data_IF_883363092240
#
_entry.id   IF_883363092240
#
_cell.length_a   1.000
_cell.length_b   1.000
_cell.length_c   1.000
_cell.angle_alpha   90.00
_cell.angle_beta   90.00
_cell.angle_gamma   90.00
#
_symmetry.space_group_name_H-M   'P 1'
#
loop_
_entity.id
_entity.type
_entity.pdbx_description
1 polymer ?
#
# COMPACT_ATOMS: atom_id res chain seq x y z
N UNK A 1 -33.42 -12.45 -15.50
CA UNK A 1 -31.90 -11.73 -15.56
C UNK A 1 -31.74 -11.47 -14.10
N UNK A 2 -32.35 -10.66 -13.60
CA UNK A 2 -32.31 -9.55 -12.26
C UNK A 2 -31.86 -11.01 -10.46
N UNK A 3 -32.64 -12.51 -10.76
CA UNK A 3 -32.79 -13.07 -9.49
C UNK A 3 -31.58 -14.05 -9.26
N UNK A 4 -30.59 -13.83 -10.25
CA UNK A 4 -29.49 -14.72 -9.97
C UNK A 4 -28.84 -13.43 -9.22
N UNK A 5 -28.66 -12.20 -9.91
CA UNK A 5 -27.59 -11.40 -9.10
C UNK A 5 -28.06 -10.85 -7.61
N UNK A 6 -29.20 -10.85 -7.68
CA UNK A 6 -29.67 -10.83 -5.63
C UNK A 6 -29.51 -11.98 -5.27
N UNK A 7 -29.52 -13.25 -5.93
CA UNK A 7 -29.15 -14.13 -5.16
C UNK A 7 -27.29 -13.95 -4.12
N UNK A 8 -26.35 -13.67 -5.68
CA UNK A 8 -25.39 -13.38 -4.79
C UNK A 8 -24.14 -12.35 -4.76
N UNK A 9 -25.68 -11.19 -4.97
CA UNK A 9 -24.80 -9.40 -4.66
C UNK A 9 -24.22 -9.61 -3.60
N UNK A 10 -24.70 -10.27 -2.19
CA UNK A 10 -24.02 -9.84 -0.71
C UNK A 10 -22.66 -10.95 -0.57
N UNK A 11 -22.36 -11.90 -1.44
CA UNK A 11 -21.29 -13.18 -1.56
C UNK A 11 -20.57 -12.42 -2.55
N UNK A 12 -20.64 -11.71 -3.76
CA UNK A 12 -19.86 -10.75 -4.67
C UNK A 12 -19.32 -9.56 -3.74
N UNK A 13 -19.84 -9.01 -3.02
CA UNK A 13 -19.04 -7.94 -1.74
C UNK A 13 -18.61 -8.49 -1.32
N UNK A 14 -18.80 -9.75 -0.30
CA UNK A 14 -17.90 -10.24 0.65
C UNK A 14 -16.41 -10.52 0.06
N UNK A 15 -16.61 -11.43 -1.44
CA UNK A 15 -15.32 -11.86 -2.16
C UNK A 15 -14.56 -10.51 -2.44
N UNK A 16 -15.36 -9.69 -2.92
CA UNK A 16 -13.89 -8.50 -3.22
C UNK A 16 -13.70 -7.42 -1.83
N UNK A 17 -14.46 -7.56 -0.85
CA UNK A 17 -14.03 -6.59 0.48
C UNK A 17 -12.80 -7.71 0.81
N UNK A 18 -13.11 -9.10 1.00
CA UNK A 18 -11.61 -10.27 1.36
C UNK A 18 -10.46 -9.70 0.15
N UNK A 19 -10.60 -9.99 -1.14
CA UNK A 19 -9.58 -9.49 -1.93
C UNK A 19 -8.77 -8.14 -1.48
N UNK A 20 -9.47 -7.33 -0.71
CA UNK A 20 -9.11 -5.97 -0.72
C UNK A 20 -8.29 -5.70 0.61
N UNK A 21 -9.35 -6.31 1.45
CA UNK A 21 -8.04 -6.85 2.77
C UNK A 21 -6.67 -7.69 2.87
N UNK A 22 -6.77 -8.21 1.50
CA UNK A 22 -5.95 -9.31 1.49
C UNK A 22 -4.37 -8.24 1.21
N UNK A 23 -5.33 -7.29 0.18
CA UNK A 23 -4.10 -6.94 -0.70
C UNK A 23 -3.34 -5.55 0.27
N UNK A 24 -3.94 -5.07 1.05
CA UNK A 24 -3.70 -4.00 1.90
C UNK A 24 -3.12 -4.75 3.28
N UNK A 25 -3.53 -5.75 3.97
CA UNK A 25 -2.81 -6.53 4.66
C UNK A 25 -1.69 -7.45 4.59
N UNK A 26 -1.03 -7.16 3.20
CA UNK A 26 0.07 -7.39 2.73
C UNK A 26 1.39 -6.60 2.73
N UNK A 27 0.83 -5.35 1.90
CA UNK A 27 1.94 -3.68 2.42
C UNK A 27 1.70 -3.76 3.58
N UNK A 28 0.49 -3.38 4.74
CA UNK A 28 0.91 -3.62 6.00
C UNK A 28 1.89 -4.32 6.65
N UNK A 29 1.83 -5.77 6.45
CA UNK A 29 2.40 -6.51 7.12
C UNK A 29 4.05 -6.70 7.10
N UNK A 30 4.31 -6.08 5.15
CA UNK A 30 5.75 -5.37 5.22
C UNK A 30 6.40 -4.10 5.99
N UNK A 31 5.18 -3.60 6.43
CA UNK A 31 5.50 -2.04 6.97
C UNK A 31 5.37 -1.95 8.48
N UNK A 32 5.22 -3.26 9.61
CA UNK A 32 4.82 -3.71 10.51
C UNK A 32 6.30 -3.51 11.09
N UNK A 33 7.20 -3.95 11.23
CA UNK A 33 8.88 -4.14 11.33
C UNK A 33 9.54 -2.65 11.12
N UNK A 34 8.70 -1.83 10.60
CA UNK A 34 9.30 -0.56 9.52
C UNK A 34 9.24 0.69 10.40
N UNK A 35 9.93 1.11 10.10
CA UNK A 35 10.16 3.26 10.99
C UNK A 35 10.17 3.93 10.10
N UNK A 36 9.65 5.07 10.09
CA UNK A 36 10.29 6.02 9.37
C UNK A 36 11.72 6.18 9.69
N UNK A 37 12.40 6.70 8.26
CA UNK A 37 13.91 6.69 8.44
C UNK A 37 14.44 7.65 8.94
N UNK A 38 13.77 9.11 8.78
CA UNK A 38 13.74 10.19 9.39
C UNK A 38 13.47 10.56 10.75
N UNK A 39 12.32 10.24 11.41
CA UNK A 39 11.88 10.78 12.48
C UNK A 39 11.67 9.09 13.72
N UNK A 40 11.78 8.46 13.02
CA UNK A 40 11.38 6.88 14.00
C UNK A 40 9.72 6.37 14.33
N UNK A 41 9.06 7.35 13.76
CA UNK A 41 7.14 7.23 13.67
C UNK A 41 7.84 5.95 13.14
N UNK A 42 6.34 5.21 14.10
CA UNK A 42 6.41 3.57 13.98
C UNK A 42 5.04 2.58 13.29
N UNK A 43 3.83 3.82 13.76
CA UNK A 43 2.84 3.54 13.17
C UNK A 43 2.51 3.43 11.52
N UNK A 44 2.30 1.90 11.25
CA UNK A 44 2.18 1.68 9.55
C UNK A 44 1.34 2.09 9.24
N UNK A 45 -0.05 3.06 9.82
CA UNK A 45 -0.76 3.77 8.92
C UNK A 45 -0.22 5.25 8.50
N UNK A 46 0.85 5.47 9.05
CA UNK A 46 1.18 6.82 8.95
C UNK A 46 2.40 6.53 8.21
N UNK A 47 2.88 5.67 7.67
CA UNK A 47 4.22 5.27 6.79
C UNK A 47 3.49 5.42 5.44
N UNK A 48 4.70 5.54 4.88
CA UNK A 48 4.80 5.75 3.36
C UNK A 48 5.89 5.11 2.51
N UNK A 49 5.75 4.90 1.06
CA UNK A 49 6.76 4.08 0.22
C UNK A 49 7.42 5.83 -0.38
N UNK A 50 8.34 6.37 0.36
CA UNK A 50 8.59 7.61 -1.00
C UNK A 50 10.18 6.96 -1.75
N UNK A 51 10.00 7.68 -3.47
CA UNK A 51 8.25 8.58 -3.93
C UNK A 51 7.20 7.84 -4.43
N UNK A 52 7.39 6.43 -4.22
CA UNK A 52 6.13 5.31 -5.27
C UNK A 52 5.50 5.11 -4.48
N UNK A 53 4.79 5.67 -3.02
CA UNK A 53 3.74 5.01 -2.50
C UNK A 53 2.44 4.80 -3.53
N UNK A 54 1.82 6.06 -4.21
CA UNK A 54 1.29 6.02 -5.04
C UNK A 54 0.95 4.84 -5.99
N UNK A 55 1.86 4.86 -6.86
CA UNK A 55 2.13 3.62 -7.89
C UNK A 55 2.03 2.57 -6.99
N UNK A 56 2.56 2.15 -6.00
CA UNK A 56 2.93 0.96 -5.21
C UNK A 56 0.94 0.53 -4.82
N UNK A 57 0.04 1.56 -4.15
CA UNK A 57 -0.64 1.45 -4.08
C UNK A 57 -1.56 0.84 -5.32
N UNK A 58 -1.72 1.59 -5.98
CA UNK A 58 -2.23 1.52 -7.35
C UNK A 58 -2.12 0.15 -7.93
N UNK A 59 -1.19 -0.61 -8.26
CA UNK A 59 -0.35 -1.76 -8.63
C UNK A 59 -1.24 -2.77 -8.07
N UNK A 60 -1.04 -2.61 -6.43
CA UNK A 60 -1.66 -3.33 -5.55
C UNK A 60 -2.85 -3.63 -5.78
N UNK A 61 -3.42 -2.33 -5.92
CA UNK A 61 -5.01 -2.51 -6.16
C UNK A 61 -5.62 -3.43 -7.56
N UNK A 62 -5.09 -3.08 -8.16
CA UNK A 62 -5.42 -3.39 -9.75
C UNK A 62 -5.25 -4.80 -10.05
N UNK A 63 -3.48 -5.20 -9.86
CA UNK A 63 -2.79 -6.81 -10.48
C UNK A 63 -3.10 -7.92 -9.47
N UNK A 64 -3.55 -7.59 -8.14
CA UNK A 64 -4.10 -8.44 -7.95
C UNK A 64 -3.25 -10.00 -7.63
N UNK A 65 -1.72 -9.75 -6.42
CA UNK A 65 -1.22 -10.46 -6.24
C UNK A 65 -0.97 -11.66 -7.89
N UNK A 66 -0.84 -11.54 -8.82
CA UNK A 66 -0.33 -12.05 -10.05
C UNK A 66 1.29 -12.31 -9.80
N UNK A 67 1.78 -12.76 -10.27
CA UNK A 67 3.53 -12.80 -9.80
C UNK A 67 4.23 -12.18 -10.78
N UNK A 68 3.62 -11.07 -11.98
CA UNK A 68 4.50 -10.16 -12.63
C UNK A 68 4.43 -8.75 -11.45
N UNK A 69 2.81 -8.57 -11.00
CA UNK A 69 2.48 -7.39 -10.99
C UNK A 69 3.44 -7.40 -9.40
N UNK A 70 3.29 -8.49 -8.73
CA UNK A 70 3.86 -8.82 -7.40
C UNK A 70 5.68 -8.11 -7.58
N UNK A 71 5.92 -8.61 -8.42
CA UNK A 71 7.82 -8.50 -8.72
C UNK A 71 7.97 -6.84 -9.22
N UNK A 72 6.96 -6.11 -9.75
CA UNK A 72 6.92 -4.51 -9.90
C UNK A 72 6.81 -3.66 -8.51
N UNK A 73 6.15 -4.50 -7.61
CA UNK A 73 5.55 -3.70 -6.54
C UNK A 73 7.29 -4.30 -5.91
N UNK A 74 7.55 -4.92 -5.98
CA UNK A 74 8.46 -5.49 -4.78
C UNK A 74 9.86 -4.68 -5.57
N UNK A 75 10.29 -4.38 -6.62
CA UNK A 75 11.24 -3.66 -7.42
C UNK A 75 10.84 -2.02 -6.84
N UNK A 76 9.65 -1.37 -6.89
CA UNK A 76 9.47 0.50 -6.11
C UNK A 76 9.58 0.20 -4.86
N UNK A 77 8.98 -0.99 -3.85
CA UNK A 77 9.86 -1.03 -2.79
C UNK A 77 10.94 -0.68 -2.12
N UNK A 78 12.04 -1.89 -3.07
CA UNK A 78 13.07 -1.61 -2.73
C UNK A 78 14.05 -0.16 -3.29
N UNK A 79 13.44 0.42 -4.18
CA UNK A 79 13.98 1.72 -4.21
C UNK A 79 13.28 2.85 -3.56
N UNK A 80 12.34 1.93 -2.49
CA UNK A 80 11.50 3.62 -1.80
C UNK A 80 12.41 3.48 -0.58
N UNK A 81 12.32 4.55 0.06
CA UNK A 81 12.65 4.97 1.60
C UNK A 81 11.13 4.83 2.28
N UNK A 82 11.15 4.34 3.46
CA UNK A 82 10.03 4.30 4.63
C UNK A 82 10.03 5.68 5.15
N UNK A 83 9.16 6.38 4.95
CA UNK A 83 8.49 7.72 5.76
C UNK A 83 7.44 7.69 6.15
N UNK A 84 7.15 8.47 7.14
CA UNK A 84 5.44 9.29 7.88
C UNK A 84 5.37 10.21 6.51
N UNK A 85 4.23 10.36 6.94
CA UNK A 85 3.02 11.51 6.14
C UNK A 85 3.74 12.78 6.29
N UNK A 86 4.29 13.37 7.49
CA UNK A 86 4.92 14.32 8.04
C UNK A 86 6.12 14.50 7.43
N UNK A 87 7.11 13.69 7.30
CA UNK A 87 8.19 13.35 6.91
C UNK A 87 7.98 13.81 5.76
N UNK A 88 7.26 13.14 4.93
CA UNK A 88 7.17 13.14 3.21
C UNK A 88 6.74 14.84 2.99
N UNK A 89 6.20 15.30 3.82
CA UNK A 89 5.33 16.74 3.30
C UNK A 89 6.73 17.95 3.46
N UNK A 90 7.30 17.33 4.77
CA UNK A 90 8.30 18.14 4.62
C UNK A 90 9.44 17.95 3.56
N UNK A 91 9.81 16.87 2.97
CA UNK A 91 10.88 16.58 2.15
C UNK A 91 10.07 17.59 0.99
N UNK A 92 8.77 17.48 0.80
CA UNK A 92 8.34 17.38 -0.92
C UNK A 92 8.52 19.41 -0.21
N UNK A 93 8.65 20.16 0.51
CA UNK A 93 8.56 21.24 0.77
C UNK A 93 10.20 22.06 0.77
N UNK A 94 11.05 20.53 0.70
CA UNK A 94 12.47 21.27 0.83
C UNK A 94 12.92 21.77 2.38
N UNK A 95 12.26 21.00 3.77
CA UNK A 95 12.59 21.22 5.01
C UNK A 95 13.40 19.99 5.38
N UNK A 96 13.93 19.23 4.80
CA UNK A 96 14.71 18.13 5.28
C UNK A 96 15.10 17.00 4.32
N UNK A 97 16.47 16.63 4.15
CA UNK A 97 16.77 16.44 3.41
C UNK A 97 16.71 14.50 3.55
N UNK A 98 16.64 13.60 2.64
CA UNK A 98 16.96 12.55 3.34
C UNK A 98 18.59 11.87 3.07
N UNK A 99 19.01 11.92 3.94
CA UNK A 99 20.69 11.41 4.32
C UNK A 99 20.64 9.36 4.01
#
# INVERSE_FOLDING_TARGET
>A
MQSHYEKYKETIKKVARRHYNKRVSWLNQHLSDKSCHNCGESETICLKFHPHDSQIRKISKTNGINGSGRQEILNLIDSSKIICHNCWIKLDNDLIELI
#
